data_IF_938446249577
#
_entry.id   IF_938446249577
#
_cell.length_a   1.000
_cell.length_b   1.000
_cell.length_c   1.000
_cell.angle_alpha   90.00
_cell.angle_beta   90.00
_cell.angle_gamma   90.00
#
_symmetry.space_group_name_H-M   'P 1'
#
loop_
_entity.id
_entity.type
_entity.pdbx_description
1 polymer ?
#
# COMPACT_ATOMS: atom_id res chain seq x y z
N UNK A 1 2.35 -0.54 0.50
CA UNK A 1 3.29 0.17 -0.65
C UNK A 1 3.49 -0.05 -2.09
N UNK A 2 3.14 0.78 -2.71
CA UNK A 2 2.64 1.01 -4.40
C UNK A 2 3.87 0.25 -5.29
N UNK A 3 3.84 -1.01 -5.70
CA UNK A 3 4.68 -1.15 -6.19
C UNK A 3 3.92 -1.35 -7.58
N UNK A 4 4.01 -0.87 -8.88
CA UNK A 4 3.52 -0.85 -9.64
C UNK A 4 4.35 -1.82 -10.86
N UNK A 5 5.41 -1.95 -10.54
CA UNK A 5 5.92 -3.22 -11.10
C UNK A 5 5.76 -4.55 -11.04
N UNK A 6 5.36 -4.59 -9.61
CA UNK A 6 5.25 -6.38 -9.33
C UNK A 6 3.72 -6.44 -8.30
N UNK A 7 2.93 -5.21 -8.33
CA UNK A 7 1.74 -5.24 -7.51
C UNK A 7 1.11 -4.16 -7.88
N UNK A 8 0.76 -4.17 -9.05
CA UNK A 8 -0.04 -3.20 -10.07
C UNK A 8 -1.49 -3.15 -9.91
N UNK A 9 -2.07 -4.76 -9.41
CA UNK A 9 -3.35 -4.98 -9.02
C UNK A 9 -3.66 -5.15 -7.19
N UNK A 10 -3.35 -4.51 -6.53
CA UNK A 10 -3.41 -4.53 -5.28
C UNK A 10 -4.41 -4.86 -4.88
N UNK A 11 -4.98 -6.64 -3.83
CA UNK A 11 -6.08 -7.05 -3.53
C UNK A 11 -6.19 -6.55 -1.86
N UNK A 12 -6.97 -6.83 -1.44
CA UNK A 12 -7.49 -7.06 0.14
C UNK A 12 -7.14 -8.34 0.65
N UNK A 13 -6.77 -8.46 2.11
CA UNK A 13 -6.44 -9.96 2.21
C UNK A 13 -7.47 -10.53 2.47
N UNK A 14 -8.53 -10.52 2.40
CA UNK A 14 -10.25 -11.34 1.86
C UNK A 14 -10.30 -11.83 0.66
N UNK A 15 -9.62 -11.16 -0.35
CA UNK A 15 -9.31 -11.54 -1.87
C UNK A 15 -8.93 -13.04 -2.07
N UNK A 16 -8.11 -13.42 -0.67
CA UNK A 16 -6.88 -14.46 -0.96
C UNK A 16 -7.47 -15.59 -0.59
N UNK A 17 -9.14 -15.33 0.10
CA UNK A 17 -10.09 -16.67 0.66
C UNK A 17 -9.62 -17.76 -0.02
N UNK A 18 -9.66 -18.77 -0.12
CA UNK A 18 -10.21 -20.03 -1.41
C UNK A 18 -11.91 -19.36 -1.85
N UNK A 19 -12.43 -19.23 -0.28
CA UNK A 19 -13.82 -19.02 -1.52
C UNK A 19 -14.03 -18.25 -2.14
N UNK A 20 -13.95 -17.33 -1.87
CA UNK A 20 -13.65 -15.94 -3.44
C UNK A 20 -12.81 -16.52 -4.18
N UNK A 21 -11.64 -16.90 -4.55
CA UNK A 21 -11.09 -17.09 -5.17
C UNK A 21 -11.98 -18.42 -6.43
N UNK A 22 -12.53 -19.27 -5.77
CA UNK A 22 -13.45 -20.29 -6.43
C UNK A 22 -14.50 -19.19 -6.93
N UNK A 23 -15.28 -18.46 -6.10
CA UNK A 23 -16.12 -17.65 -7.18
C UNK A 23 -15.59 -16.95 -7.65
N UNK A 24 -15.07 -16.10 -7.51
CA UNK A 24 -14.47 -14.99 -9.24
C UNK A 24 -13.38 -15.56 -9.41
N UNK A 25 -12.99 -16.62 -9.66
CA UNK A 25 -11.95 -17.41 -10.73
C UNK A 25 -10.35 -16.79 -10.58
N UNK A 26 -10.54 -15.47 -9.44
CA UNK A 26 -9.14 -14.56 -9.55
C UNK A 26 -8.79 -15.94 -8.43
N UNK A 27 -7.27 -15.55 -8.74
CA UNK A 27 -5.97 -16.14 -8.26
C UNK A 27 -5.34 -14.77 -7.38
N UNK A 28 -5.14 -14.20 -6.98
CA UNK A 28 -3.80 -12.95 -6.32
C UNK A 28 -3.02 -14.13 -5.80
N UNK A 29 -1.80 -13.43 -6.47
CA UNK A 29 -0.47 -13.68 -6.05
C UNK A 29 0.01 -13.19 -4.50
N UNK A 30 1.15 -14.59 -4.44
CA UNK A 30 1.32 -13.80 -2.72
C UNK A 30 1.50 -12.15 -2.42
N UNK A 31 2.24 -11.58 -2.94
CA UNK A 31 2.88 -10.08 -2.77
C UNK A 31 1.52 -9.31 -3.44
N UNK A 32 0.00 -9.34 -3.73
CA UNK A 32 -0.15 -8.88 -4.19
C UNK A 32 -1.54 -7.97 -3.51
N UNK A 33 -0.66 -7.59 -2.03
CA UNK A 33 -1.44 -7.38 -0.82
C UNK A 33 -0.63 -5.62 -0.61
N UNK A 34 -1.10 -5.11 0.69
CA UNK A 34 -0.75 -4.12 0.56
C UNK A 34 0.64 -4.23 1.60
N UNK A 35 1.90 -4.38 0.72
CA UNK A 35 2.85 -4.06 1.66
C UNK A 35 3.53 -3.02 2.90
N UNK A 36 2.73 -1.78 2.95
CA UNK A 36 3.38 -1.22 3.70
C UNK A 36 3.88 -1.27 5.17
N UNK A 37 3.18 -2.34 5.75
CA UNK A 37 3.37 -3.19 6.64
C UNK A 37 4.64 -4.22 6.69
N UNK A 38 5.04 -4.51 5.21
CA UNK A 38 6.11 -5.22 5.57
C UNK A 38 7.04 -4.97 6.31
N UNK A 39 8.15 -5.52 6.93
CA UNK A 39 9.21 -4.65 7.45
C UNK A 39 10.55 -4.62 6.44
N UNK A 40 10.26 -5.62 5.61
CA UNK A 40 11.21 -5.46 4.29
C UNK A 40 11.37 -4.75 3.55
N UNK A 41 10.23 -3.85 3.28
CA UNK A 41 9.65 -2.42 2.96
C UNK A 41 9.63 -0.82 4.05
N UNK A 42 10.40 -0.95 4.92
CA UNK A 42 10.12 0.27 5.68
C UNK A 42 10.86 1.53 5.68
N UNK A 43 11.90 0.98 5.03
CA UNK A 43 13.35 2.05 4.38
C UNK A 43 12.14 2.89 3.37
N UNK A 44 11.17 1.85 2.71
CA UNK A 44 10.93 2.43 1.19
C UNK A 44 9.46 3.30 1.59
N UNK A 45 9.01 2.66 2.67
CA UNK A 45 7.86 3.26 3.09
C UNK A 45 8.00 4.90 3.85
N UNK A 46 9.34 4.78 5.01
CA UNK A 46 9.48 6.34 5.38
C UNK A 46 10.18 6.86 4.38
N UNK A 47 10.30 6.58 3.45
CA UNK A 47 10.92 7.59 1.87
C UNK A 47 9.78 8.01 1.33
N UNK A 48 8.59 7.37 1.43
CA UNK A 48 7.61 7.97 0.38
C UNK A 48 6.64 8.49 1.61
N UNK A 49 6.54 8.76 2.80
CA UNK A 49 6.53 9.17 4.14
C UNK A 49 6.84 10.38 4.13
N UNK A 50 8.24 10.38 3.84
CA UNK A 50 8.63 11.82 3.93
C UNK A 50 8.53 13.04 2.88
N UNK A 51 8.46 12.08 1.71
CA UNK A 51 7.90 12.47 0.12
C UNK A 51 6.65 13.18 0.51
N UNK A 52 5.54 12.54 0.75
CA UNK A 52 4.61 13.02 0.92
C UNK A 52 3.98 14.42 1.85
N UNK A 53 4.87 14.65 3.13
CA UNK A 53 5.36 15.39 4.03
C UNK A 53 5.60 16.49 3.54
N UNK A 54 6.40 16.24 2.72
CA UNK A 54 7.45 17.69 1.87
C UNK A 54 6.45 18.55 0.57
N UNK A 55 5.58 17.41 0.05
CA UNK A 55 4.32 17.58 -0.51
C UNK A 55 3.15 18.46 0.04
N UNK A 56 2.81 17.95 1.24
CA UNK A 56 1.64 18.48 1.83
C UNK A 56 1.90 19.79 2.99
N UNK A 57 3.34 20.17 3.12
CA UNK A 57 3.78 21.52 3.55
C UNK A 57 3.91 22.27 2.16
N UNK A 58 4.38 21.68 1.25
CA UNK A 58 4.01 23.10 -0.30
C UNK A 58 3.06 22.98 -0.48
N UNK A 59 2.14 22.35 -0.15
CA UNK A 59 0.58 22.60 -0.58
C UNK A 59 -0.60 23.28 0.82
N UNK A 60 0.43 23.30 1.45
CA UNK A 60 -0.32 24.06 3.01
C UNK A 60 -1.63 22.96 3.28
N UNK A 61 -1.36 21.48 3.16
CA UNK A 61 -2.70 20.80 3.18
C UNK A 61 -2.93 20.63 4.33
N UNK A 62 -4.54 20.91 4.53
CA UNK A 62 -5.21 20.74 6.08
C UNK A 62 -5.14 19.25 6.55
N UNK A 63 -5.11 18.14 5.79
CA UNK A 63 -5.24 16.92 6.03
C UNK A 63 -4.55 16.04 5.82
N UNK A 64 -3.37 16.28 6.93
CA UNK A 64 -1.97 15.28 7.31
C UNK A 64 -2.51 14.56 7.97
N UNK A 65 -1.52 13.08 8.05
CA UNK A 65 -1.33 12.25 8.83
C UNK A 65 -1.40 12.30 10.37
N UNK A 66 -2.61 11.62 11.05
CA UNK A 66 -2.35 11.60 12.39
C UNK A 66 -0.62 11.70 13.65
N UNK A 67 0.23 11.37 12.55
CA UNK A 67 1.45 10.93 13.21
C UNK A 67 2.93 11.73 12.21
N UNK A 68 2.16 12.52 11.31
CA UNK A 68 3.01 13.77 10.45
C UNK A 68 3.28 14.98 11.60
N UNK A 69 4.44 15.44 11.70
CA UNK A 69 4.94 16.68 12.89
C UNK A 69 4.59 17.87 11.49
#
# INVERSE_FOLDING_TARGET
>A
LFNLKENPHEFIREHHNPKVTAMTGVKPSENQLNLAKDPKYAEKLKEMEGLLLAEMRRLDDPYRFWNQP
#
